data_IF_254567738250
#
_entry.id   IF_254567738250
#
_cell.length_a   1.000
_cell.length_b   1.000
_cell.length_c   1.000
_cell.angle_alpha   90.00
_cell.angle_beta   90.00
_cell.angle_gamma   90.00
#
_symmetry.space_group_name_H-M   'P 1'
#
loop_
_entity.id
_entity.type
_entity.pdbx_description
1 polymer ?
#
# COMPACT_ATOMS: atom_id res chain seq x y z
N UNK A 1 10.03 -8.94 15.35
CA UNK A 1 9.03 -8.23 15.78
C UNK A 1 8.40 -7.74 14.65
N UNK A 2 7.79 -7.23 13.83
CA UNK A 2 7.22 -7.00 11.92
C UNK A 2 7.23 -8.02 11.33
N UNK A 3 7.72 -9.06 11.56
CA UNK A 3 7.31 -10.59 10.92
C UNK A 3 7.04 -11.43 11.45
N UNK A 4 6.99 -11.53 12.88
CA UNK A 4 5.95 -12.54 13.50
C UNK A 4 4.65 -11.58 14.02
N UNK A 5 4.65 -10.45 14.06
CA UNK A 5 3.11 -9.47 13.71
C UNK A 5 2.59 -10.11 12.65
N UNK A 6 3.26 -10.18 11.46
CA UNK A 6 2.97 -10.50 10.30
C UNK A 6 2.13 -12.08 10.02
N UNK A 7 2.88 -12.41 10.56
CA UNK A 7 2.91 -14.20 10.57
C UNK A 7 1.39 -13.97 11.38
N UNK A 8 1.50 -13.92 12.36
CA UNK A 8 0.17 -14.28 13.42
C UNK A 8 -1.01 -13.42 13.09
N UNK A 9 -0.88 -12.53 12.17
CA UNK A 9 -1.88 -11.46 11.39
C UNK A 9 -2.48 -12.86 10.03
N UNK A 10 -1.58 -13.15 9.45
CA UNK A 10 -1.96 -13.87 8.01
C UNK A 10 -2.39 -15.21 8.79
N UNK A 11 -1.66 -15.52 9.90
CA UNK A 11 -2.42 -17.21 10.37
C UNK A 11 -3.61 -16.55 10.98
N UNK A 12 -4.36 -15.70 10.94
CA UNK A 12 -5.45 -15.37 11.76
C UNK A 12 -6.23 -14.93 11.11
N UNK A 13 -7.83 -15.27 11.34
CA UNK A 13 -9.21 -14.99 11.12
C UNK A 13 -9.38 -13.19 10.63
N UNK A 14 -8.49 -12.20 11.67
CA UNK A 14 -8.49 -10.67 10.81
C UNK A 14 -7.85 -10.57 9.52
N UNK A 15 -7.09 -11.79 9.00
CA UNK A 15 -6.60 -11.43 7.50
C UNK A 15 -7.85 -11.58 6.40
N UNK A 16 -8.99 -12.29 6.58
CA UNK A 16 -10.35 -12.73 5.56
C UNK A 16 -11.30 -11.49 6.56
N UNK A 17 -11.38 -10.91 7.50
CA UNK A 17 -12.22 -9.96 7.59
C UNK A 17 -11.66 -8.66 6.84
N UNK A 18 -10.23 -8.40 7.55
CA UNK A 18 -9.61 -7.25 6.23
C UNK A 18 -10.12 -7.26 4.79
N UNK A 19 -10.00 -8.75 4.43
CA UNK A 19 -9.85 -8.94 3.13
C UNK A 19 -11.38 -8.17 2.44
N UNK A 20 -12.55 -8.83 3.49
CA UNK A 20 -13.93 -8.66 3.39
C UNK A 20 -14.14 -7.67 3.72
N UNK A 21 -13.73 -6.75 4.12
CA UNK A 21 -14.22 -5.45 4.53
C UNK A 21 -15.46 -4.66 3.72
N UNK A 22 -16.63 -4.43 4.20
CA UNK A 22 -17.54 -3.73 3.54
C UNK A 22 -17.17 -2.50 2.92
N UNK A 23 -17.35 -2.23 1.78
CA UNK A 23 -17.30 -0.78 0.53
C UNK A 23 -17.43 0.45 1.34
N UNK A 24 -17.82 0.75 2.44
CA UNK A 24 -18.86 1.58 2.91
C UNK A 24 -17.60 2.03 4.18
N UNK A 25 -16.70 1.12 4.34
CA UNK A 25 -15.80 0.99 5.52
C UNK A 25 -14.60 1.85 4.66
N UNK A 26 -14.48 1.53 3.48
CA UNK A 26 -13.36 2.18 3.11
C UNK A 26 -13.33 3.91 2.83
N UNK A 27 -12.07 4.68 3.30
CA UNK A 27 -11.86 5.96 2.41
C UNK A 27 -11.58 5.58 0.85
N UNK A 28 -12.86 5.95 0.17
CA UNK A 28 -12.68 6.11 -1.53
C UNK A 28 -12.11 7.02 -1.81
N UNK A 29 -11.34 6.83 -3.18
CA UNK A 29 -10.99 7.45 -3.93
C UNK A 29 -9.25 8.41 -3.78
N UNK A 30 -8.99 7.62 -2.94
CA UNK A 30 -7.53 8.41 -2.08
C UNK A 30 -6.99 8.84 -2.91
N UNK A 31 -5.86 10.10 -2.55
CA UNK A 31 -5.32 10.80 -2.83
C UNK A 31 -6.25 11.37 -4.58
N UNK A 32 -7.28 11.42 -4.60
CA UNK A 32 -7.92 12.02 -5.71
C UNK A 32 -7.91 10.83 -7.37
N UNK A 33 -7.41 9.66 -6.76
CA UNK A 33 -7.48 8.28 -8.02
C UNK A 33 -8.50 8.14 -7.45
N UNK A 34 -9.63 7.44 -8.68
CA UNK A 34 -10.46 7.17 -9.10
C UNK A 34 -10.36 5.80 -8.86
N UNK A 35 -11.28 4.77 -8.01
CA UNK A 35 -11.30 3.32 -7.74
C UNK A 35 -10.24 3.13 -6.95
N UNK A 36 -9.15 3.86 -6.21
CA UNK A 36 -8.06 3.24 -5.55
C UNK A 36 -8.74 3.68 -4.26
N UNK A 37 -9.02 3.01 -3.02
CA UNK A 37 -9.71 2.59 -1.94
C UNK A 37 -8.95 2.22 -0.62
N UNK A 38 -8.64 2.71 0.47
CA UNK A 38 -8.07 1.86 1.63
C UNK A 38 -9.17 1.95 2.89
N UNK A 39 -8.82 1.10 3.57
CA UNK A 39 -9.51 1.08 5.26
C UNK A 39 -8.20 0.54 6.09
N UNK A 40 -8.00 1.14 7.14
CA UNK A 40 -7.50 1.07 7.69
C UNK A 40 -8.18 -0.46 9.24
N UNK A 41 -7.57 -0.99 8.72
CA UNK A 41 -8.38 -2.59 9.70
C UNK A 41 -8.06 -3.14 10.82
N UNK A 42 -6.42 -2.66 11.25
CA UNK A 42 -5.59 -2.82 12.67
C UNK A 42 -4.95 -1.33 12.67
N UNK A 43 -5.07 -0.90 13.73
CA UNK A 43 -4.05 -0.11 14.94
C UNK A 43 -3.80 0.18 16.04
N UNK A 44 -2.54 -0.09 16.48
CA UNK A 44 -2.46 0.07 18.06
C UNK A 44 -1.43 0.94 18.37
N UNK A 45 -0.70 0.82 19.22
CA UNK A 45 0.56 1.68 19.29
C UNK A 45 1.78 1.56 18.50
N UNK A 46 2.14 0.22 17.84
CA UNK A 46 3.35 -0.25 17.15
C UNK A 46 3.08 -0.55 15.60
N UNK A 47 2.01 -1.08 15.67
CA UNK A 47 1.56 -1.75 14.23
C UNK A 47 -0.03 -1.27 13.93
N UNK A 48 0.37 -1.36 12.33
CA UNK A 48 -0.80 -0.80 11.42
C UNK A 48 -1.41 -1.79 10.07
N UNK A 49 -1.95 -1.87 10.00
CA UNK A 49 -2.60 -3.13 9.05
C UNK A 49 -3.67 -2.59 7.96
N UNK A 50 -3.16 -1.85 6.43
CA UNK A 50 -3.96 -1.08 5.54
C UNK A 50 -4.27 -2.22 4.42
N UNK A 51 -5.66 -2.13 4.55
CA UNK A 51 -6.57 -2.59 3.24
C UNK A 51 -6.82 -1.52 2.12
N UNK A 52 -5.54 -2.01 0.84
CA UNK A 52 -5.84 -1.13 -0.25
C UNK A 52 -6.95 -2.22 -1.50
N UNK A 53 -7.86 -1.64 -1.72
CA UNK A 53 -8.41 -2.29 -2.83
C UNK A 53 -8.57 -1.04 -4.32
N UNK A 54 -8.47 -2.06 -5.05
CA UNK A 54 -8.25 -1.57 -6.60
C UNK A 54 -9.49 -1.80 -7.48
N UNK A 55 -10.46 -1.16 -7.95
CA UNK A 55 -11.17 -1.42 -8.69
C UNK A 55 -10.68 -1.88 -9.93
N UNK A 56 -11.77 -2.89 -10.80
CA UNK A 56 -11.52 -3.73 -12.21
C UNK A 56 -11.45 -2.08 -13.14
N UNK A 57 -10.82 -2.53 -14.62
CA UNK A 57 -10.84 -2.04 -15.82
C UNK A 57 -10.13 -0.89 -15.74
N UNK A 58 -9.58 -0.67 -14.82
CA UNK A 58 -8.26 0.22 -14.91
C UNK A 58 -6.70 0.13 -14.68
N UNK A 59 -5.62 0.62 -15.04
CA UNK A 59 -4.39 0.59 -15.03
C UNK A 59 -3.99 2.22 -13.93
N UNK A 60 -3.68 1.24 -12.28
CA UNK A 60 -3.15 2.20 -11.43
C UNK A 60 -1.34 2.15 -11.78
N UNK A 61 -0.89 2.66 -11.31
CA UNK A 61 0.22 3.01 -10.80
C UNK A 61 0.72 3.91 -9.66
N UNK A 62 0.99 3.28 -8.19
CA UNK A 62 1.31 4.15 -7.47
C UNK A 62 3.16 4.11 -7.25
N UNK A 63 3.28 5.51 -7.69
CA UNK A 63 4.82 5.57 -7.98
C UNK A 63 5.98 5.20 -6.77
N UNK A 64 6.63 5.51 -7.04
CA UNK A 64 7.83 5.04 -5.78
C UNK A 64 7.77 5.89 -4.93
N UNK A 65 7.88 5.53 -3.55
CA UNK A 65 8.21 6.38 -2.22
C UNK A 65 8.25 5.97 -1.28
N UNK A 66 8.98 7.05 -0.40
CA UNK A 66 9.64 6.62 0.70
C UNK A 66 8.87 6.66 1.89
N UNK A 67 9.24 6.00 3.05
CA UNK A 67 8.50 5.99 4.82
C UNK A 67 9.75 6.33 5.36
N UNK A 68 9.93 7.27 6.00
CA UNK A 68 11.00 8.00 6.71
C UNK A 68 10.85 6.76 7.93
N UNK A 69 9.74 6.51 9.20
CA UNK A 69 9.62 6.06 9.98
C UNK A 69 9.21 4.65 10.18
N UNK A 70 9.11 4.30 9.04
CA UNK A 70 8.08 3.04 9.03
C UNK A 70 8.97 1.96 8.52
N UNK A 71 8.64 0.19 8.65
CA UNK A 71 9.08 -0.91 8.18
C UNK A 71 7.61 -1.57 7.92
N UNK A 72 7.90 -1.71 6.03
CA UNK A 72 6.11 -2.27 6.34
C UNK A 72 6.57 -3.77 5.36
N UNK A 73 5.86 -4.98 5.55
CA UNK A 73 5.31 -5.35 4.08
C UNK A 73 4.23 -5.38 3.46
N UNK A 74 4.34 -5.35 2.02
CA UNK A 74 3.24 -4.97 1.57
C UNK A 74 3.13 -6.52 0.88
N UNK A 75 1.81 -6.98 0.94
CA UNK A 75 1.04 -8.15 0.77
C UNK A 75 -0.11 -8.08 -0.39
N UNK A 76 0.64 -9.11 -1.22
CA UNK A 76 -0.56 -8.96 -2.52
C UNK A 76 -1.55 -10.35 -2.03
N UNK A 77 -2.83 -9.88 -1.76
CA UNK A 77 -4.25 -10.92 -1.45
C UNK A 77 -4.70 -11.37 -3.21
N UNK A 78 -4.73 -10.06 -3.98
CA UNK A 78 -5.36 -10.99 -5.36
C UNK A 78 -5.23 -10.04 -6.19
N UNK A 79 -5.63 -9.90 -7.65
CA UNK A 79 -5.40 -9.34 -8.77
C UNK A 79 -4.15 -9.33 -9.39
N UNK A 80 -3.65 -8.25 -10.57
CA UNK A 80 -2.64 -8.61 -11.30
C UNK A 80 -2.14 -7.18 -10.49
N UNK A 81 -0.85 -7.63 -9.38
CA UNK A 81 -0.57 -6.57 -8.40
C UNK A 81 0.72 -6.92 -8.64
N UNK A 82 1.81 -5.53 -8.97
CA UNK A 82 3.23 -5.79 -9.17
C UNK A 82 3.54 -4.85 -8.11
N UNK A 83 4.74 -5.28 -7.54
CA UNK A 83 5.19 -4.02 -6.91
C UNK A 83 6.69 -3.69 -7.36
N UNK A 84 6.93 -2.47 -7.10
CA UNK A 84 8.23 -1.82 -7.17
C UNK A 84 9.01 -1.94 -6.31
N UNK A 85 10.44 -2.20 -5.99
CA UNK A 85 11.19 -2.08 -5.20
C UNK A 85 12.72 -1.45 -5.43
N UNK A 86 13.39 -0.20 -5.49
CA UNK A 86 14.49 -0.01 -5.80
C UNK A 86 14.91 0.35 -7.09
N UNK A 87 13.72 0.59 -8.05
CA UNK A 87 13.57 1.09 -9.47
C UNK A 87 13.23 -0.20 -10.08
N UNK A 88 12.92 -1.45 -9.60
CA UNK A 88 12.71 -2.68 -10.33
C UNK A 88 11.01 -2.48 -9.96
N UNK A 89 10.54 -3.67 -11.06
CA UNK A 89 8.71 -4.07 -10.99
C UNK A 89 9.13 -5.47 -10.54
N UNK A 90 8.49 -5.58 -9.32
CA UNK A 90 8.65 -7.48 -9.40
C UNK A 90 7.05 -7.60 -9.40
N UNK A 91 6.89 -8.74 -10.65
CA UNK A 91 5.53 -9.66 -10.54
C UNK A 91 5.12 -10.56 -10.12
N UNK A 92 4.27 -10.31 -10.02
CA UNK A 92 3.62 -11.21 -8.74
C UNK A 92 4.10 -12.90 -8.41
N UNK A 93 4.13 -13.46 -9.48
CA UNK A 93 5.77 -14.84 -8.48
C UNK A 93 6.93 -14.45 -9.19
N UNK A 94 7.65 -13.48 -8.82
CA UNK A 94 9.13 -13.23 -9.13
C UNK A 94 9.66 -13.48 -7.74
N UNK A 95 11.10 -14.21 -7.75
CA UNK A 95 11.45 -15.21 -6.98
C UNK A 95 12.28 -13.92 -5.77
N UNK A 96 12.17 -12.50 -5.89
CA UNK A 96 12.51 -11.25 -5.40
C UNK A 96 11.21 -11.57 -3.98
N UNK A 97 10.30 -11.74 -4.03
CA UNK A 97 8.93 -11.54 -3.26
C UNK A 97 9.16 -12.77 -2.47
N UNK A 98 9.03 -12.19 -1.04
CA UNK A 98 8.79 -13.36 -0.21
C UNK A 98 7.64 -14.22 -0.40
N UNK A 99 8.09 -15.65 0.23
CA UNK A 99 6.95 -16.26 0.07
C UNK A 99 6.77 -16.69 1.66
N UNK A 100 4.71 -16.56 1.69
CA UNK A 100 4.64 -17.22 2.88
C UNK A 100 3.16 -18.16 3.02
N UNK A 101 3.40 -19.36 3.95
CA UNK A 101 2.30 -20.25 3.29
C UNK A 101 1.50 -19.86 5.33
N UNK A 102 0.66 -19.67 5.18
CA UNK A 102 -0.34 -19.36 6.20
C UNK A 102 -0.24 -21.36 6.85
N UNK A 103 -0.88 -21.37 8.15
CA UNK A 103 -1.62 -22.01 8.40
C UNK A 103 -2.41 -22.42 7.94
N UNK A 104 -3.00 -21.86 7.43
CA UNK A 104 -4.88 -21.98 6.43
C UNK A 104 -4.33 -22.65 4.98
N UNK A 105 -2.92 -22.81 4.87
CA UNK A 105 -2.75 -23.18 3.83
C UNK A 105 -2.56 -22.39 2.36
N UNK A 106 -3.74 -20.85 2.91
CA UNK A 106 -3.34 -19.92 2.01
C UNK A 106 -2.03 -19.34 1.91
N UNK A 107 -1.22 -19.01 0.58
CA UNK A 107 0.13 -18.72 -0.22
C UNK A 107 -0.34 -16.92 -0.08
N UNK A 108 0.74 -16.15 0.50
CA UNK A 108 0.92 -14.62 0.04
C UNK A 108 2.61 -14.52 -0.19
N UNK A 109 2.62 -13.61 -1.12
CA UNK A 109 3.36 -12.66 -1.89
C UNK A 109 3.72 -11.63 -0.92
N UNK A 110 4.96 -11.23 -0.47
CA UNK A 110 5.06 -9.67 -0.37
C UNK A 110 6.40 -9.47 -0.40
N UNK A 111 6.98 -8.24 -0.46
CA UNK A 111 7.82 -7.54 0.10
C UNK A 111 7.97 -6.99 1.00
N UNK A 112 9.05 -6.86 2.19
CA UNK A 112 10.00 -6.30 2.96
C UNK A 112 10.11 -4.64 2.35
N UNK A 113 9.88 -4.18 3.18
CA UNK A 113 10.48 -2.60 3.11
C UNK A 113 10.55 -2.04 3.98
N UNK A 114 12.01 -1.74 4.36
CA UNK A 114 12.86 -1.54 5.23
C UNK A 114 12.73 0.11 5.22
N UNK A 115 12.79 0.85 6.08
CA UNK A 115 12.94 2.22 6.53
C UNK A 115 13.94 3.07 5.31
N UNK A 116 12.98 3.83 4.64
CA UNK A 116 13.54 4.78 3.65
C UNK A 116 13.61 3.85 2.18
N UNK A 117 13.18 2.93 2.58
CA UNK A 117 13.53 2.11 1.39
C UNK A 117 12.73 3.10 0.03
N UNK A 118 12.69 3.13 -0.94
CA UNK A 118 12.02 3.50 -2.49
C UNK A 118 10.99 2.34 -2.61
N UNK A 119 9.63 2.09 -2.83
CA UNK A 119 8.50 1.41 -3.32
C UNK A 119 7.55 1.55 -3.91
N UNK A 120 6.83 0.92 -4.35
CA UNK A 120 5.30 1.45 -5.05
C UNK A 120 4.94 0.31 -5.29
N UNK A 121 3.71 0.13 -6.36
CA UNK A 121 2.62 -0.56 -6.65
C UNK A 121 2.26 -0.02 -7.54
N UNK A 122 1.46 -1.39 -8.65
CA UNK A 122 0.73 -1.29 -9.76
C UNK A 122 -0.06 -2.30 -9.84
N UNK A 123 -1.33 -2.28 -10.69
CA UNK A 123 -2.67 -3.22 -10.60
C UNK A 123 -2.83 -2.77 -12.45
N UNK A 124 -2.65 -4.45 -12.82
CA UNK A 124 -3.85 -4.09 -13.97
C UNK A 124 -4.93 -4.60 -14.21
N UNK A 125 -5.48 -4.87 -15.28
CA UNK A 125 -7.26 -4.54 -15.44
C UNK A 125 -8.17 -5.07 -14.67
N UNK A 126 -7.32 -6.18 -14.21
CA UNK A 126 -8.27 -7.10 -13.23
C UNK A 126 -8.33 -6.52 -11.90
N UNK A 127 -8.04 -4.98 -11.51
CA UNK A 127 -8.08 -4.91 -10.08
C UNK A 127 -7.51 -5.43 -9.22
N UNK A 128 -7.01 -5.50 -8.13
CA UNK A 128 -6.84 -5.67 -6.75
C UNK A 128 -7.25 -5.59 -5.36
N UNK A 129 -6.28 -6.18 -4.46
CA UNK A 129 -6.23 -6.22 -2.96
C UNK A 129 -4.61 -6.53 -2.45
N UNK A 130 -4.13 -5.52 -1.53
CA UNK A 130 -3.07 -5.42 -1.12
C UNK A 130 -3.27 -5.00 0.34
N UNK A 131 -1.96 -5.47 1.44
CA UNK A 131 -2.57 -5.16 3.09
C UNK A 131 -1.08 -4.79 2.65
N UNK A 132 -0.64 -3.59 3.58
CA UNK A 132 0.37 -2.91 3.61
C UNK A 132 0.45 -3.09 5.32
N UNK A 133 1.32 -3.95 6.16
CA UNK A 133 1.24 -4.27 7.14
C UNK A 133 2.89 -3.58 8.17
N UNK A 134 2.40 -2.63 8.45
CA UNK A 134 3.11 -1.52 8.73
C UNK A 134 3.75 -1.63 10.62
N UNK A 135 5.08 -1.04 10.47
CA UNK A 135 5.84 -0.89 11.87
C UNK A 135 6.02 0.47 12.25
N UNK A 136 6.14 1.19 12.61
CA UNK A 136 6.03 2.73 12.79
C UNK A 136 7.68 2.57 14.00
N UNK A 137 8.58 3.24 13.64
CA UNK A 137 9.86 3.20 14.14
C UNK A 137 9.73 4.56 15.27
N UNK A 138 10.30 4.13 16.05
CA UNK A 138 10.54 5.29 17.25
C UNK A 138 9.55 5.96 17.92
N UNK A 139 8.84 4.78 18.21
CA UNK A 139 7.29 5.47 18.59
C UNK A 139 6.63 6.60 17.84
N UNK A 140 6.20 6.99 16.88
CA UNK A 140 6.21 7.99 16.18
C UNK A 140 5.09 7.90 15.14
N UNK A 141 3.92 7.44 15.20
CA UNK A 141 2.54 7.08 14.51
C UNK A 141 3.11 7.63 13.03
N UNK A 142 3.03 7.22 12.41
CA UNK A 142 2.78 6.96 10.96
C UNK A 142 1.27 8.74 10.53
N UNK A 143 1.77 9.71 10.22
CA UNK A 143 0.15 10.19 10.00
C UNK A 143 -0.66 9.55 8.70
N UNK A 144 -1.52 9.74 8.98
CA UNK A 144 -2.68 8.76 8.54
C UNK A 144 -2.31 8.70 7.26
N UNK A 145 -1.62 9.72 6.49
CA UNK A 145 -1.38 9.85 5.04
C UNK A 145 0.05 9.98 5.03
N UNK A 146 0.91 9.39 5.70
CA UNK A 146 2.36 9.56 6.30
C UNK A 146 3.58 8.93 5.10
N UNK A 147 2.88 8.84 3.81
CA UNK A 147 3.74 8.87 2.58
C UNK A 147 4.24 10.30 2.54
N UNK A 148 5.87 10.53 2.44
CA UNK A 148 6.00 11.56 2.13
C UNK A 148 7.12 11.48 0.42
N UNK A 149 5.74 11.90 0.05
CA UNK A 149 5.86 12.04 -1.52
C UNK A 149 6.76 12.94 -2.50
N UNK A 150 8.11 12.98 -1.42
CA UNK A 150 8.78 13.76 -2.23
C UNK A 150 9.51 13.65 -3.63
N UNK A 151 9.15 14.58 -4.55
CA UNK A 151 9.26 14.85 -5.90
C UNK A 151 8.32 13.65 -7.34
N UNK A 152 7.12 13.71 -6.03
CA UNK A 152 6.05 12.82 -7.42
C UNK A 152 4.96 14.21 -7.06
N UNK A 153 5.14 15.12 -8.15
CA UNK A 153 3.54 16.08 -8.36
C UNK A 153 2.45 16.47 -6.91
N UNK A 154 3.06 16.22 -6.12
CA UNK A 154 2.37 16.75 -5.08
C UNK A 154 1.57 17.85 -4.88
N UNK A 155 0.73 18.30 -5.00
CA UNK A 155 0.38 19.54 -4.66
C UNK A 155 -0.04 20.09 -3.21
N UNK A 156 0.68 20.58 -2.12
CA UNK A 156 0.29 20.89 -0.70
C UNK A 156 -0.63 22.45 -1.19
N UNK A 157 -1.98 21.78 -0.61
CA UNK A 157 -2.79 23.08 -0.44
C UNK A 157 -2.82 23.04 0.99
N UNK A 158 -2.84 24.27 1.68
CA UNK A 158 -3.25 24.54 2.97
C UNK A 158 -4.72 24.73 2.81
N UNK A 159 -5.79 23.72 3.71
CA UNK A 159 -6.92 23.90 3.89
C UNK A 159 -7.56 24.63 5.26
N UNK A 160 -8.66 24.70 5.61
CA UNK A 160 -9.42 24.58 6.89
C UNK A 160 -10.49 24.85 7.16
N UNK A 161 -10.44 23.64 7.78
CA UNK A 161 -12.05 23.61 8.52
C UNK A 161 -12.09 23.75 9.73
N UNK A 162 -13.16 24.49 9.75
CA UNK A 162 -13.74 24.49 11.70
C UNK A 162 -12.51 25.21 12.27
N UNK A 163 -11.51 26.13 11.80
CA UNK A 163 -10.31 26.14 12.73
C UNK A 163 -9.38 25.93 12.55
N UNK A 164 -9.44 24.66 12.25
CA UNK A 164 -8.03 23.61 11.95
C UNK A 164 -7.23 23.55 11.09
N UNK A 165 -6.09 24.17 10.86
CA UNK A 165 -5.47 23.83 9.46
C UNK A 165 -4.73 22.41 9.75
N UNK A 166 -4.89 22.10 8.23
CA UNK A 166 -4.65 21.06 7.74
C UNK A 166 -4.02 20.98 6.20
N UNK A 167 -2.97 20.34 6.39
CA UNK A 167 -2.63 20.65 4.61
C UNK A 167 -3.41 19.15 3.86
N UNK A 168 -3.88 19.70 2.54
CA UNK A 168 -4.26 18.67 1.73
C UNK A 168 -3.51 18.12 0.67
N UNK A 169 -2.89 16.47 0.54
CA UNK A 169 -2.56 16.53 -0.72
C UNK A 169 -3.22 16.23 -1.88
N UNK A 170 -3.15 16.87 -2.43
CA UNK A 170 -4.07 16.44 -3.82
C UNK A 170 -2.96 15.46 -4.48
N UNK A 171 -2.88 14.17 -4.76
CA UNK A 171 -2.22 13.33 -5.57
C UNK A 171 -2.16 13.32 -7.43
N UNK A 172 -1.52 14.41 -7.94
CA UNK A 172 -1.93 14.37 -9.35
C UNK A 172 -0.78 13.25 -10.16
N UNK A 173 -1.06 12.06 -10.24
CA UNK A 173 -0.65 11.31 -11.25
C UNK A 173 -0.24 12.05 -11.64
N UNK A 174 1.35 12.54 -12.33
CA UNK A 174 1.90 13.28 -12.58
C UNK A 174 2.65 13.25 -13.80
N UNK A 175 2.13 14.46 -14.53
CA UNK A 175 2.39 14.39 -15.89
C UNK A 175 3.82 15.14 -15.98
N UNK A 176 4.44 14.86 -14.94
CA UNK A 176 5.84 15.26 -14.56
C UNK A 176 6.96 14.10 -14.30
N UNK A 177 6.99 13.00 -14.25
CA UNK A 177 7.82 12.15 -14.43
C UNK A 177 7.14 11.26 -15.43
N UNK A 178 8.18 10.47 -16.40
CA UNK A 178 7.46 9.27 -16.74
C UNK A 178 7.58 7.61 -15.81
N UNK A 179 6.95 7.47 -15.28
CA UNK A 179 6.85 6.32 -14.19
C UNK A 179 6.69 5.21 -15.55
N UNK A 180 7.85 4.30 -15.74
CA UNK A 180 7.96 3.64 -16.56
C UNK A 180 6.53 2.45 -16.16
N UNK A 181 5.80 1.96 -16.95
CA UNK A 181 4.77 0.98 -15.86
C UNK A 181 5.51 -0.28 -15.79
N UNK A 182 5.15 -1.25 -14.73
CA UNK A 182 4.94 -2.79 -15.32
C UNK A 182 5.36 -3.29 -16.70
N UNK A 183 6.20 -4.57 -16.89
CA UNK A 183 5.65 -4.87 -18.25
C UNK A 183 4.67 -6.00 -17.83
N UNK A 184 3.66 -5.58 -17.95
CA UNK A 184 2.08 -6.11 -18.46
C UNK A 184 1.88 -7.74 -19.02
N UNK A 185 3.06 -7.66 -19.55
CA UNK A 185 2.84 -8.97 -20.35
C UNK A 185 3.30 -10.10 -20.19
N UNK A 186 4.22 -9.82 -19.01
CA UNK A 186 5.23 -10.43 -18.74
C UNK A 186 4.29 -11.95 -17.68
N UNK A 187 5.13 -13.22 -18.11
CA UNK A 187 4.24 -14.57 -17.26
C UNK A 187 4.04 -14.45 -16.17
#
# INVERSE_FOLDING_TARGET
MLKDFLHNYLDSPAVDDAINTPLDKFDKDIYGVVGFHSHVHYRDDQFQVQVFRFYPDKYFIVPEHTHPNVQSFEVGISGDLWFSHGGKWLYPRHPALHFYRAKTKKKYRCIQVDNGDPHGAAVGPTGGIFLSVQQWLNGVKPSCVGMDYEGYGVSEKQAEVDGVKYKERTWRMAATKEVKPPPWDMP
#
